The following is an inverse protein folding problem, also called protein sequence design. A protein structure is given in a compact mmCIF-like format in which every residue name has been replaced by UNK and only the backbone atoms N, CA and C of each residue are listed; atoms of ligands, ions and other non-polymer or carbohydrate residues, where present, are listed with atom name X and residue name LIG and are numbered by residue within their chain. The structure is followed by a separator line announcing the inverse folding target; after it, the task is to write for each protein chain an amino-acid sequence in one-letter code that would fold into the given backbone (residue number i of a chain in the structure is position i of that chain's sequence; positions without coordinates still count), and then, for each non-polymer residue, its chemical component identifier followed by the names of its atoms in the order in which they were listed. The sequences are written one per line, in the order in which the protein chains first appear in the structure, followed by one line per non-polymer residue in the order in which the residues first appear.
data_IF_414319074752
#
_entry.id   IF_414319074752
#
_cell.length_a   1.000
_cell.length_b   1.000
_cell.length_c   1.000
_cell.angle_alpha   90.00
_cell.angle_beta   90.00
_cell.angle_gamma   90.00
#
_symmetry.space_group_name_H-M   'P 1'
#
loop_
_entity.id
_entity.type
_entity.pdbx_description
1 polymer ?
2 polymer ?
3 water ?
#
# COMPACT_ATOMS: atom_id res chain seq x y z
N UNK A 1 -7.78 7.26 -7.81
CA UNK A 1 -6.36 6.86 -8.06
C UNK A 1 -6.32 5.44 -8.62
N UNK A 2 -5.70 5.28 -9.78
CA UNK A 2 -5.62 3.97 -10.45
C UNK A 2 -4.24 3.33 -10.34
N UNK A 3 -3.20 4.15 -10.31
CA UNK A 3 -1.82 3.68 -10.31
C UNK A 3 -1.00 4.49 -9.31
N UNK A 4 -0.08 3.83 -8.61
CA UNK A 4 0.79 4.52 -7.66
C UNK A 4 2.15 3.83 -7.64
N UNK A 5 3.20 4.60 -7.41
CA UNK A 5 4.55 4.07 -7.40
C UNK A 5 5.09 3.97 -5.98
N UNK A 6 5.69 2.82 -5.65
CA UNK A 6 6.22 2.59 -4.31
C UNK A 6 7.40 3.51 -4.03
N UNK A 7 7.32 4.23 -2.92
CA UNK A 7 8.39 5.12 -2.47
C UNK A 7 9.42 4.39 -1.63
N UNK A 8 9.00 3.31 -0.97
CA UNK A 8 9.84 2.52 -0.08
C UNK A 8 9.49 1.04 -0.24
N UNK A 9 10.42 0.16 0.13
CA UNK A 9 10.10 -1.26 0.28
C UNK A 9 9.04 -1.40 1.36
N UNK A 10 8.04 -2.24 1.13
CA UNK A 10 7.07 -2.58 2.16
C UNK A 10 7.03 -4.10 2.30
N UNK A 11 7.24 -4.57 3.53
CA UNK A 11 7.21 -6.00 3.84
C UNK A 11 5.82 -6.37 4.34
N UNK A 12 5.16 -7.29 3.64
CA UNK A 12 3.87 -7.80 4.07
C UNK A 12 4.09 -8.72 5.27
N UNK A 13 3.40 -8.42 6.37
CA UNK A 13 3.50 -9.19 7.61
C UNK A 13 2.21 -9.89 8.01
N UNK A 14 1.11 -9.56 7.33
CA UNK A 14 -0.18 -10.23 7.55
C UNK A 14 -0.73 -10.76 6.22
N UNK A 15 -1.69 -11.68 6.31
CA UNK A 15 -2.17 -12.43 5.15
C UNK A 15 -2.78 -11.53 4.07
N UNK A 16 -3.37 -10.43 4.52
CA UNK A 16 -4.09 -9.52 3.64
C UNK A 16 -3.22 -8.39 3.09
N UNK A 17 -1.91 -8.44 3.32
CA UNK A 17 -1.00 -7.35 2.94
C UNK A 17 -0.26 -7.65 1.63
N UNK A 18 -0.03 -6.59 0.85
CA UNK A 18 0.68 -6.67 -0.42
C UNK A 18 2.05 -6.04 -0.29
N UNK A 19 3.08 -6.88 -0.31
CA UNK A 19 4.44 -6.41 -0.25
C UNK A 19 4.90 -5.87 -1.58
N UNK A 20 5.88 -4.97 -1.55
CA UNK A 20 6.52 -4.50 -2.77
C UNK A 20 7.90 -3.93 -2.48
N UNK A 21 8.66 -3.73 -3.55
CA UNK A 21 9.94 -3.05 -3.47
C UNK A 21 9.77 -1.62 -3.96
N UNK A 22 10.63 -0.73 -3.46
CA UNK A 22 10.69 0.65 -3.94
C UNK A 22 10.75 0.70 -5.47
N UNK A 23 9.93 1.56 -6.05
CA UNK A 23 9.94 1.79 -7.49
C UNK A 23 8.96 0.94 -8.29
N UNK A 24 8.39 -0.07 -7.65
CA UNK A 24 7.36 -0.93 -8.26
C UNK A 24 6.07 -0.12 -8.44
N UNK A 25 5.28 -0.47 -9.44
CA UNK A 25 4.03 0.22 -9.73
C UNK A 25 2.86 -0.67 -9.35
N UNK A 26 2.02 -0.16 -8.45
CA UNK A 26 0.87 -0.88 -7.95
C UNK A 26 -0.42 -0.37 -8.60
N UNK A 27 -1.26 -1.31 -9.02
CA UNK A 27 -2.61 -1.02 -9.44
C UNK A 27 -3.44 -0.74 -8.20
N UNK A 28 -4.01 0.45 -8.11
CA UNK A 28 -4.79 0.83 -6.93
C UNK A 28 -6.26 0.54 -7.16
N UNK A 29 -6.82 -0.28 -6.27
CA UNK A 29 -8.21 -0.71 -6.33
C UNK A 29 -9.10 0.07 -5.35
N UNK A 30 -8.60 0.33 -4.15
CA UNK A 30 -9.25 1.25 -3.21
C UNK A 30 -8.26 2.25 -2.65
N UNK A 31 -8.63 3.52 -2.71
CA UNK A 31 -7.89 4.61 -2.08
C UNK A 31 -8.75 5.45 -1.13
N UNK A 32 -9.92 4.94 -0.73
CA UNK A 32 -10.81 5.66 0.20
C UNK A 32 -10.41 5.52 1.68
N UNK A 33 -9.79 4.39 2.03
CA UNK A 33 -9.20 4.21 3.36
C UNK A 33 -7.95 5.08 3.42
N UNK A 34 -7.86 6.02 4.36
CA UNK A 34 -6.71 6.95 4.39
C UNK A 34 -5.39 6.34 4.85
N UNK A 35 -5.45 5.20 5.53
CA UNK A 35 -4.28 4.54 6.12
C UNK A 35 -3.73 3.45 5.21
N UNK A 36 -4.62 2.57 4.76
CA UNK A 36 -4.28 1.39 3.99
C UNK A 36 -5.08 1.34 2.69
N UNK A 37 -4.37 1.37 1.57
CA UNK A 37 -4.99 1.20 0.26
C UNK A 37 -4.98 -0.26 -0.16
N UNK A 38 -5.91 -0.63 -1.04
CA UNK A 38 -5.99 -1.98 -1.58
C UNK A 38 -5.49 -1.93 -3.01
N UNK A 39 -4.68 -2.90 -3.40
CA UNK A 39 -4.11 -2.89 -4.74
C UNK A 39 -3.63 -4.24 -5.19
N UNK A 40 -2.97 -4.23 -6.35
CA UNK A 40 -2.55 -5.44 -6.99
C UNK A 40 -1.16 -5.28 -7.59
N UNK A 41 -0.38 -6.35 -7.46
CA UNK A 41 0.95 -6.47 -8.03
C UNK A 41 1.26 -7.97 -8.19
N UNK A 42 1.80 -8.36 -9.34
CA UNK A 42 2.08 -9.77 -9.64
C UNK A 42 0.80 -10.60 -9.60
N UNK A 43 -0.29 -9.98 -10.06
CA UNK A 43 -1.65 -10.54 -9.99
C UNK A 43 -2.12 -10.87 -8.57
N UNK A 44 -1.38 -10.38 -7.58
CA UNK A 44 -1.66 -10.63 -6.17
C UNK A 44 -2.34 -9.42 -5.57
N UNK A 45 -3.34 -9.67 -4.73
CA UNK A 45 -4.12 -8.62 -4.07
C UNK A 45 -3.63 -8.44 -2.65
N UNK A 46 -3.65 -7.19 -2.19
CA UNK A 46 -3.42 -6.95 -0.78
C UNK A 46 -3.52 -5.49 -0.40
N UNK A 47 -3.44 -5.26 0.90
CA UNK A 47 -3.46 -3.92 1.46
C UNK A 47 -2.03 -3.46 1.69
N UNK A 48 -1.80 -2.16 1.54
CA UNK A 48 -0.48 -1.58 1.75
C UNK A 48 -0.63 -0.14 2.25
N UNK A 49 0.41 0.41 2.88
CA UNK A 49 0.31 1.78 3.41
C UNK A 49 0.18 2.84 2.33
N UNK A 50 -0.83 3.69 2.46
CA UNK A 50 -1.02 4.80 1.53
C UNK A 50 0.23 5.69 1.49
N UNK A 51 0.88 5.85 2.64
CA UNK A 51 2.04 6.72 2.75
C UNK A 51 3.31 6.09 2.15
N UNK A 52 3.23 4.83 1.75
CA UNK A 52 4.36 4.17 1.09
C UNK A 52 4.33 4.28 -0.43
N UNK A 53 3.32 4.93 -1.00
CA UNK A 53 3.25 5.14 -2.44
C UNK A 53 2.96 6.59 -2.80
N UNK A 54 3.28 6.94 -4.04
CA UNK A 54 2.97 8.25 -4.61
C UNK A 54 2.06 8.01 -5.81
N UNK A 55 0.81 8.47 -5.76
CA UNK A 55 -0.09 8.35 -6.90
C UNK A 55 0.54 8.90 -8.17
N UNK A 56 0.30 8.23 -9.29
CA UNK A 56 0.81 8.65 -10.58
C UNK A 56 -0.33 9.32 -11.34
N UNK A 57 -0.27 10.64 -11.44
CA UNK A 57 -1.23 11.43 -12.20
C UNK A 57 -0.74 12.87 -12.38
N UNK B 1 16.91 9.55 6.41
CA UNK B 1 17.21 8.27 5.71
C UNK B 1 16.12 7.22 5.86
N UNK B 2 15.64 7.01 7.08
CA UNK B 2 14.80 5.85 7.37
C UNK B 2 13.39 6.02 6.84
N UNK B 3 12.80 4.95 6.31
CA UNK B 3 11.42 5.01 5.81
C UNK B 3 10.44 5.34 6.93
N UNK B 4 9.27 5.87 6.58
CA UNK B 4 8.27 6.21 7.58
C UNK B 4 7.66 4.98 8.21
N UNK B 5 6.97 5.18 9.32
CA UNK B 5 6.25 4.09 9.97
C UNK B 5 5.13 3.58 9.08
N UNK B 6 4.83 2.30 9.26
CA UNK B 6 3.61 1.69 8.76
C UNK B 6 2.49 2.04 9.74
N UNK B 7 1.32 2.42 9.23
CA UNK B 7 0.19 2.72 10.12
C UNK B 7 -0.25 1.50 10.91
N UNK B 8 -0.98 1.70 12.01
CA UNK B 8 -1.50 0.57 12.77
C UNK B 8 -2.26 -0.41 11.88
N UNK B 9 -2.01 -1.71 12.07
CA UNK B 9 -2.71 -2.74 11.31
C UNK B 9 -4.23 -2.73 11.51
N UNK B 10 -4.70 -2.24 12.65
CA UNK B 10 -6.14 -2.20 12.92
C UNK B 10 -6.87 -1.27 11.95
N UNK B 11 -6.13 -0.35 11.34
CA UNK B 11 -6.72 0.59 10.39
C UNK B 11 -6.96 0.01 8.99
N UNK B 12 -6.57 -1.24 8.77
CA UNK B 12 -6.89 -1.92 7.52
C UNK B 12 -8.40 -2.12 7.40
N UNK B 13 -9.07 -2.30 8.54
CA UNK B 13 -10.53 -2.35 8.56
C UNK B 13 -11.12 -1.00 8.17
N UNK B 14 -12.40 -0.99 7.83
CA UNK B 14 -13.08 0.22 7.35
C UNK B 14 -13.22 1.28 8.45
N UNK B 15 -13.34 2.53 8.03
CA UNK B 15 -13.37 3.67 8.94
C UNK B 15 -11.99 4.05 9.44
N UNK B 16 -10.96 3.68 8.67
CA UNK B 16 -9.56 3.71 9.12
C UNK B 16 -9.41 2.90 10.41
#
# INVERSE_FOLDING_TARGET
VRWARALYDFEALEEDELGFRSGEVVEVLDSSNPSWWTGRLHNKLGLFPANYVAPMMR
GQPPLVPPRKEKMRGK
#
